data_IF_429601644519
#
_entry.id   IF_429601644519
#
_cell.length_a   1.000
_cell.length_b   1.000
_cell.length_c   1.000
_cell.angle_alpha   90.00
_cell.angle_beta   90.00
_cell.angle_gamma   90.00
#
_symmetry.space_group_name_H-M   'P 1'
#
loop_
_entity.id
_entity.type
_entity.pdbx_description
1 polymer ?
#
# COMPACT_ATOMS: atom_id res chain seq x y z
N UNK A 1 -4.82 8.95 -25.29
CA UNK A 1 -3.40 8.25 -25.72
C UNK A 1 -2.97 7.68 -27.08
N UNK A 2 -2.41 8.53 -27.35
CA UNK A 2 -2.09 7.86 -28.91
C UNK A 2 -0.87 7.52 -29.62
N UNK A 3 0.03 6.94 -28.20
CA UNK A 3 1.19 6.74 -28.67
C UNK A 3 1.58 4.83 -28.47
N UNK A 4 0.47 4.49 -28.90
CA UNK A 4 0.45 2.71 -29.14
C UNK A 4 1.34 2.33 -28.12
N UNK A 5 2.23 1.22 -28.41
CA UNK A 5 3.82 0.54 -27.98
C UNK A 5 4.30 1.26 -27.01
N UNK A 6 4.94 2.23 -27.65
CA UNK A 6 5.98 3.45 -26.96
C UNK A 6 5.46 3.52 -25.16
N UNK A 7 4.41 3.64 -25.17
CA UNK A 7 3.36 4.22 -24.12
C UNK A 7 3.52 3.51 -22.65
N UNK A 8 3.34 1.87 -23.80
CA UNK A 8 3.72 0.44 -22.75
C UNK A 8 5.49 0.83 -22.30
N UNK A 9 6.26 1.26 -22.74
CA UNK A 9 7.48 0.99 -23.07
C UNK A 9 8.15 2.18 -21.40
N UNK A 10 7.50 3.42 -21.82
CA UNK A 10 7.46 4.50 -20.80
C UNK A 10 6.98 3.88 -19.57
N UNK A 11 5.51 2.95 -19.21
CA UNK A 11 5.45 2.78 -18.27
C UNK A 11 6.18 1.89 -17.43
N UNK A 12 6.79 0.88 -18.43
CA UNK A 12 7.91 -0.04 -17.75
C UNK A 12 9.39 0.15 -17.76
N UNK A 13 10.03 1.50 -18.51
CA UNK A 13 10.63 2.55 -17.79
C UNK A 13 10.44 2.93 -16.20
N UNK A 14 9.78 3.36 -16.37
CA UNK A 14 9.44 4.24 -14.43
C UNK A 14 9.47 2.79 -13.74
N UNK A 15 8.80 1.83 -13.57
CA UNK A 15 8.74 0.84 -13.13
C UNK A 15 9.78 0.28 -12.86
N UNK A 16 11.10 0.13 -13.70
CA UNK A 16 12.27 -0.31 -13.62
C UNK A 16 12.95 0.43 -12.59
N UNK A 17 12.69 1.73 -13.49
CA UNK A 17 13.77 2.77 -12.01
C UNK A 17 12.99 3.05 -10.75
N UNK A 18 12.17 2.57 -10.22
CA UNK A 18 10.87 2.07 -9.29
C UNK A 18 11.94 0.92 -8.20
N UNK A 19 11.97 0.07 -8.99
CA UNK A 19 12.03 -1.31 -8.61
C UNK A 19 14.07 -1.16 -8.36
N UNK A 20 14.71 -0.40 -9.07
CA UNK A 20 16.24 -0.15 -9.38
C UNK A 20 16.64 0.55 -7.98
N UNK A 21 15.63 1.62 -7.66
CA UNK A 21 15.63 2.33 -6.59
C UNK A 21 15.91 1.67 -5.53
N UNK A 22 14.71 1.10 -4.96
CA UNK A 22 14.22 0.24 -4.08
C UNK A 22 15.39 -0.85 -3.64
N UNK A 23 15.89 -1.47 -4.48
CA UNK A 23 17.23 -2.59 -4.58
C UNK A 23 18.13 -1.77 -4.18
N UNK A 24 18.48 -0.45 -4.71
CA UNK A 24 19.48 0.57 -3.85
C UNK A 24 19.50 0.64 -2.71
N UNK A 25 18.40 0.71 -2.33
CA UNK A 25 18.13 0.56 -1.00
C UNK A 25 17.18 1.79 0.01
N UNK A 26 16.67 2.30 -1.28
CA UNK A 26 15.29 3.41 -1.39
C UNK A 26 14.21 3.05 -0.64
N UNK A 27 13.84 4.20 -0.63
CA UNK A 27 12.24 3.59 0.30
C UNK A 27 11.08 4.56 -0.48
N UNK A 28 10.21 3.44 -0.95
CA UNK A 28 9.22 4.39 -1.64
C UNK A 28 7.64 4.51 -0.40
N UNK A 29 7.29 5.58 -0.40
CA UNK A 29 6.19 5.52 0.36
C UNK A 29 5.46 6.13 0.04
N UNK A 30 3.85 5.37 0.21
CA UNK A 30 2.48 5.65 -0.97
C UNK A 30 1.70 6.63 -0.12
N UNK A 31 1.06 7.74 -0.81
CA UNK A 31 -0.70 7.91 -0.09
C UNK A 31 -1.81 7.31 -1.05
N UNK A 32 -2.39 6.29 -1.34
CA UNK A 32 -3.41 6.56 -2.09
C UNK A 32 -5.00 7.24 -1.56
N UNK A 33 -4.96 8.08 -2.04
CA UNK A 33 -6.21 9.18 -1.64
C UNK A 33 -7.12 9.43 -2.74
N UNK A 34 -7.71 8.36 -3.77
CA UNK A 34 -8.09 8.46 -4.59
C UNK A 34 -8.48 6.94 -5.50
N UNK A 35 -9.53 6.87 -6.79
CA UNK A 35 -9.21 5.65 -6.96
C UNK A 35 -8.09 5.60 -8.43
N UNK A 36 -7.19 4.75 -7.63
CA UNK A 36 -6.46 4.36 -8.69
C UNK A 36 -6.36 3.44 -9.68
N UNK A 37 -6.03 3.30 -11.06
CA UNK A 37 -6.63 2.27 -12.24
C UNK A 37 -5.42 2.51 -12.99
N UNK A 38 -5.24 1.38 -13.95
CA UNK A 38 -4.28 0.56 -14.57
C UNK A 38 -3.05 0.23 -14.06
N UNK A 39 -1.81 1.08 -14.83
CA UNK A 39 -0.39 1.21 -14.49
C UNK A 39 0.35 2.01 -13.42
N UNK A 40 -1.12 2.52 -12.56
CA UNK A 40 -0.77 3.46 -11.55
C UNK A 40 -0.65 2.51 -10.01
N UNK A 41 -1.48 1.66 -9.77
CA UNK A 41 -1.23 0.39 -8.63
C UNK A 41 -0.26 -0.30 -9.17
N UNK A 42 0.62 -0.53 -10.13
CA UNK A 42 1.54 -0.82 -10.33
C UNK A 42 2.46 -0.75 -9.44
N UNK A 43 2.99 0.37 -9.62
CA UNK A 43 3.78 1.67 -9.23
C UNK A 43 3.27 1.79 -7.75
N UNK A 44 2.37 1.80 -6.88
CA UNK A 44 2.01 1.61 -5.79
C UNK A 44 2.31 0.74 -5.07
N UNK A 45 2.38 -0.74 -5.68
CA UNK A 45 2.81 -1.83 -5.40
C UNK A 45 4.16 -1.95 -4.76
N UNK A 46 4.99 -1.34 -5.43
CA UNK A 46 6.73 -0.74 -5.00
C UNK A 46 6.57 -0.49 -3.65
N UNK A 47 5.65 -0.04 -3.02
CA UNK A 47 5.69 0.44 -1.90
C UNK A 47 5.48 -0.83 -0.75
N UNK A 48 4.70 -2.19 -1.44
CA UNK A 48 4.61 -2.70 -0.57
C UNK A 48 5.18 -4.11 -0.67
N UNK A 49 4.97 -4.91 0.21
CA UNK A 49 5.65 -6.17 0.90
C UNK A 49 5.82 -7.50 -0.55
N UNK A 50 4.65 -7.15 -1.64
CA UNK A 50 4.36 -7.87 -2.54
C UNK A 50 5.71 -7.84 -3.56
N UNK A 51 6.13 -6.92 -3.41
CA UNK A 51 7.08 -6.73 -4.57
C UNK A 51 8.74 -6.63 -3.84
N UNK A 52 8.80 -6.85 -3.04
CA UNK A 52 9.83 -7.05 -2.01
C UNK A 52 10.74 -5.97 -2.18
N UNK A 53 9.91 -5.06 -1.89
CA UNK A 53 10.42 -3.21 -2.11
C UNK A 53 10.15 -3.08 -0.47
N UNK A 54 10.87 -1.69 -0.23
CA UNK A 54 11.20 -1.04 1.08
C UNK A 54 10.60 0.17 0.96
N UNK A 55 9.59 0.25 1.77
CA UNK A 55 8.12 1.30 1.92
C UNK A 55 6.64 0.86 2.84
N UNK A 56 5.93 1.82 2.66
CA UNK A 56 4.64 1.68 3.12
C UNK A 56 3.56 2.52 2.41
N UNK A 57 2.52 1.76 2.49
CA UNK A 57 1.42 1.99 1.37
C UNK A 57 0.20 2.59 2.35
N UNK A 58 -0.60 4.26 2.28
CA UNK A 58 -1.40 4.57 3.14
C UNK A 58 -2.65 4.54 2.36
N UNK A 59 -3.79 4.40 2.69
CA UNK A 59 -5.01 4.47 2.10
C UNK A 59 -5.59 5.58 2.80
N UNK A 60 -7.05 6.29 2.47
CA UNK A 60 -7.50 7.06 2.65
C UNK A 60 -9.39 6.46 2.16
N UNK A 61 -10.37 6.45 2.95
CA UNK A 61 -11.73 6.31 2.69
C UNK A 61 -12.14 5.61 1.32
N UNK A 62 -11.57 6.76 0.80
CA UNK A 62 -11.76 7.42 -1.03
C UNK A 62 -10.92 6.39 -1.91
N UNK A 63 -9.66 5.77 -1.17
CA UNK A 63 -8.72 4.81 -2.03
C UNK A 63 -8.97 3.79 -2.51
N UNK A 64 -9.06 3.31 -3.48
CA UNK A 64 -8.84 2.06 -4.26
C UNK A 64 -7.67 2.00 -5.20
N UNK A 65 -7.17 0.61 -5.28
CA UNK A 65 -6.42 0.38 -6.26
C UNK A 65 -6.98 -0.66 -7.23
N UNK A 66 -7.05 -0.67 -8.05
CA UNK A 66 -7.77 -1.24 -9.57
C UNK A 66 -7.06 -1.35 -10.34
N UNK A 67 -7.37 -2.60 -10.83
CA UNK A 67 -6.08 -3.02 -12.38
C UNK A 67 -7.18 -2.24 -13.67
N UNK A 68 -8.55 -2.53 -13.37
CA UNK A 68 -9.78 -2.84 -14.44
C UNK A 68 -10.51 -1.92 -13.41
N UNK A 69 -11.05 -0.92 -13.60
CA UNK A 69 -12.34 0.21 -13.01
C UNK A 69 -13.85 -0.67 -13.05
N UNK A 70 -14.46 -0.97 -12.34
CA UNK A 70 -15.70 -1.58 -12.42
C UNK A 70 -17.01 -1.12 -13.45
N UNK A 71 -16.37 -0.33 -14.43
CA UNK A 71 -17.36 0.33 -15.55
C UNK A 71 -16.91 -1.02 -16.56
N UNK A 72 -15.16 -0.73 -16.40
CA UNK A 72 -14.94 -2.12 -17.76
C UNK A 72 -15.09 -3.05 -17.44
N UNK A 73 -15.37 -3.56 -15.87
CA UNK A 73 -15.16 -4.88 -15.41
C UNK A 73 -16.95 -5.26 -15.98
N UNK A 74 -17.99 -4.58 -15.35
CA UNK A 74 -19.74 -4.51 -15.97
C UNK A 74 -19.52 -4.59 -17.29
N UNK A 75 -18.41 -3.55 -18.39
CA UNK A 75 -19.00 -4.01 -19.70
C UNK A 75 -18.51 -5.02 -20.04
N UNK A 76 -17.46 -5.70 -19.67
CA UNK A 76 -17.28 -6.76 -20.04
C UNK A 76 -17.41 -8.00 -19.60
N UNK A 77 -18.84 -8.20 -19.29
CA UNK A 77 -19.65 -9.47 -18.57
C UNK A 77 -19.12 -9.97 -17.40
N UNK A 78 -17.69 -9.24 -16.47
CA UNK A 78 -16.93 -9.86 -15.82
C UNK A 78 -18.01 -9.38 -14.18
N UNK A 79 -17.86 -10.50 -13.16
CA UNK A 79 -18.34 -10.60 -12.09
C UNK A 79 -17.33 -9.33 -11.29
N UNK A 80 -18.20 -8.24 -10.78
CA UNK A 80 -17.44 -7.28 -10.19
C UNK A 80 -18.32 -6.81 -8.94
N UNK A 81 -17.33 -6.40 -7.65
CA UNK A 81 -18.65 -5.91 -6.67
C UNK A 81 -19.22 -4.53 -7.08
N UNK A 82 -20.02 -3.96 -6.18
CA UNK A 82 -21.23 -2.81 -6.55
C UNK A 82 -20.29 -1.59 -6.94
N UNK A 83 -18.90 -1.37 -6.54
CA UNK A 83 -18.12 -0.38 -6.51
C UNK A 83 -16.82 -0.38 -6.97
N UNK A 84 -16.06 0.38 -7.19
CA UNK A 84 -14.24 0.43 -6.94
C UNK A 84 -13.92 0.17 -5.49
N UNK A 85 -14.76 0.80 -4.46
CA UNK A 85 -14.09 0.56 -3.05
C UNK A 85 -14.26 -1.00 -2.56
N UNK A 86 -15.54 -1.96 -3.52
CA UNK A 86 -15.77 -3.03 -3.04
C UNK A 86 -14.65 -3.93 -3.79
N UNK A 87 -14.07 -3.32 -4.41
CA UNK A 87 -12.58 -4.20 -5.88
C UNK A 87 -11.39 -4.10 -4.98
N UNK A 88 -10.93 -2.77 -4.58
CA UNK A 88 -9.39 -2.56 -4.71
C UNK A 88 -9.43 -1.20 -3.48
N UNK A 89 -10.33 -1.23 -2.69
CA UNK A 89 -10.34 -0.04 -1.32
C UNK A 89 -10.14 -1.24 -0.28
N UNK A 90 -9.86 0.26 0.94
CA UNK A 90 -8.95 -0.24 2.26
C UNK A 90 -9.82 -1.66 2.83
N UNK A 91 -10.75 -1.47 3.28
CA UNK A 91 -11.68 -1.82 4.42
C UNK A 91 -12.09 -3.44 3.76
N UNK A 92 -12.35 -3.64 2.57
CA UNK A 92 -12.55 -5.12 2.03
C UNK A 92 -11.76 -6.11 1.31
N UNK A 93 -10.83 -5.17 1.04
CA UNK A 93 -9.41 -5.66 0.13
C UNK A 93 -8.24 -5.34 0.83
N UNK A 94 -7.93 -4.22 0.55
CA UNK A 94 -6.35 -3.95 0.64
C UNK A 94 -5.59 -3.91 1.76
N UNK A 95 -6.91 -3.46 2.96
CA UNK A 95 -6.43 -3.89 4.36
C UNK A 95 -6.54 -5.06 5.17
N UNK A 96 -7.68 -6.02 4.41
CA UNK A 96 -7.78 -7.52 4.80
C UNK A 96 -6.42 -8.08 4.29
N UNK A 97 -5.88 -8.10 3.12
CA UNK A 97 -5.14 -8.84 2.78
C UNK A 97 -3.81 -8.21 2.68
N UNK A 98 -3.42 -7.43 3.59
CA UNK A 98 -2.32 -6.62 4.07
C UNK A 98 -1.35 -6.04 3.31
N UNK A 99 -2.00 -5.76 2.73
CA UNK A 99 -1.07 -4.33 1.03
C UNK A 99 -1.36 -3.30 1.48
N UNK A 100 -2.64 -2.55 2.17
CA UNK A 100 -2.39 -1.45 2.53
C UNK A 100 -1.96 -1.89 3.90
N UNK A 101 -0.83 -1.21 4.38
CA UNK A 101 -0.25 -1.04 5.60
C UNK A 101 -1.29 -0.20 6.82
N UNK A 102 -1.21 0.64 6.15
CA UNK A 102 -2.47 1.73 6.68
C UNK A 102 -3.55 2.76 6.47
N UNK A 103 -4.33 2.34 7.41
CA UNK A 103 -5.52 3.20 6.95
C UNK A 103 -5.35 4.79 7.56
N UNK A 104 -5.44 5.92 6.94
CA UNK A 104 -5.74 7.39 7.27
C UNK A 104 -7.22 7.61 6.86
N UNK A 105 -7.43 8.97 7.49
CA UNK A 105 -8.74 8.82 8.04
C UNK A 105 -8.89 10.19 6.53
N UNK A 106 -7.96 10.94 6.20
CA UNK A 106 -7.84 12.00 5.27
C UNK A 106 -6.31 12.06 5.06
N UNK A 107 -5.63 13.10 4.58
CA UNK A 107 -4.46 13.57 3.84
C UNK A 107 -3.95 14.07 5.05
N UNK A 108 -4.49 14.44 6.01
CA UNK A 108 -3.27 14.97 6.85
C UNK A 108 -2.90 14.13 7.63
N UNK A 109 -3.98 12.93 7.96
CA UNK A 109 -3.56 11.69 8.83
C UNK A 109 -2.33 10.87 8.38
N UNK A 110 -2.68 10.84 6.64
CA UNK A 110 -1.37 10.33 6.19
C UNK A 110 -0.31 10.93 6.04
N UNK A 111 -0.11 12.46 6.10
CA UNK A 111 0.93 12.54 6.41
C UNK A 111 1.30 12.58 7.78
N UNK A 112 0.71 12.58 8.98
CA UNK A 112 0.89 12.54 9.89
C UNK A 112 1.81 10.76 10.19
N UNK A 113 1.20 9.99 9.65
CA UNK A 113 1.93 8.46 9.39
C UNK A 113 2.95 8.61 8.76
N UNK A 114 2.77 8.87 7.93
CA UNK A 114 4.61 9.50 7.40
C UNK A 114 5.54 10.44 7.91
N UNK A 115 4.83 10.65 8.30
CA UNK A 115 6.59 11.27 9.65
C UNK A 115 6.68 10.67 10.64
N UNK A 116 5.58 9.61 11.50
CA UNK A 116 5.96 8.91 12.50
C UNK A 116 6.62 7.62 11.70
N UNK A 117 5.84 7.36 10.54
CA UNK A 117 7.50 5.64 9.93
C UNK A 117 8.81 6.44 9.77
N UNK A 118 9.18 7.76 9.61
CA UNK A 118 10.06 8.27 9.17
C UNK A 118 10.71 8.42 10.66
N UNK A 119 10.39 8.74 11.41
CA UNK A 119 10.80 9.26 12.96
C UNK A 119 11.30 7.15 13.41
N UNK A 120 10.92 6.29 12.55
CA UNK A 120 11.63 5.07 13.03
C UNK A 120 12.75 4.55 11.87
N UNK A 121 12.82 4.92 10.49
CA UNK A 121 13.29 4.53 9.48
C UNK A 121 14.04 5.03 8.66
N UNK A 122 14.33 6.83 9.47
CA UNK A 122 15.33 7.94 9.01
C UNK A 122 16.83 7.37 9.25
N UNK A 123 17.66 7.02 8.24
CA UNK A 123 19.37 6.49 8.53
C UNK A 123 19.95 8.39 8.07
N UNK A 124 20.74 8.76 9.18
CA UNK A 124 21.39 9.64 8.91
C UNK A 124 22.72 9.64 7.82
N UNK A 125 23.11 11.15 7.37
CA UNK A 125 23.91 10.85 6.12
C UNK A 125 25.54 10.29 7.15
N UNK A 126 26.14 9.00 7.08
CA UNK A 126 27.08 8.05 7.27
C UNK A 126 27.07 7.37 7.98
N UNK A 127 25.62 7.23 8.76
CA UNK A 127 25.29 6.10 9.86
C UNK A 127 24.37 5.26 8.86
N UNK A 128 24.54 3.72 8.90
CA UNK A 128 24.27 2.31 8.59
C UNK A 128 22.79 2.01 8.80
N UNK A 129 22.37 2.41 9.97
CA UNK A 129 21.22 2.28 10.66
C UNK A 129 20.36 3.39 11.05
N UNK A 130 19.02 3.36 11.34
CA UNK A 130 18.59 4.11 12.11
C UNK A 130 18.47 4.26 13.33
N UNK A 131 18.34 5.75 13.95
CA UNK A 131 18.70 5.74 15.20
C UNK A 131 18.13 5.26 16.49
N UNK A 132 18.22 4.16 17.13
CA UNK A 132 17.23 3.80 18.03
C UNK A 132 16.56 5.15 18.70
N UNK A 133 15.21 5.02 19.25
CA UNK A 133 14.29 5.87 20.28
C UNK A 133 14.63 5.12 21.41
N UNK A 134 14.64 5.26 22.75
CA UNK A 134 14.43 4.72 23.76
C UNK A 134 13.07 4.65 23.91
N UNK A 135 13.15 2.88 24.54
CA UNK A 135 11.55 2.61 24.64
C UNK A 135 11.32 2.27 26.20
N UNK A 136 10.00 1.95 26.72
CA UNK A 136 9.96 1.53 27.80
C UNK A 136 9.29 -0.08 27.62
N UNK A 137 9.46 -0.31 26.17
CA UNK A 137 8.91 -1.92 25.65
C UNK A 137 10.10 -2.86 26.02
N UNK A 138 9.71 -3.44 27.14
CA UNK A 138 10.91 -4.45 27.63
C UNK A 138 11.90 -5.61 26.36
N UNK A 139 12.69 -5.93 26.03
CA UNK A 139 13.45 -7.01 25.32
C UNK A 139 12.74 -7.99 25.36
N UNK A 140 12.50 -8.73 26.39
CA UNK A 140 11.85 -10.24 26.98
C UNK A 140 10.08 -9.89 27.50
N UNK A 141 9.53 -8.90 26.85
CA UNK A 141 8.02 -8.91 26.56
C UNK A 141 7.66 -10.18 26.13
N UNK A 142 6.82 -10.43 27.09
CA UNK A 142 5.50 -12.05 26.21
C UNK A 142 4.79 -11.53 25.40
N UNK A 143 5.16 -11.45 24.23
CA UNK A 143 4.41 -11.61 22.96
C UNK A 143 3.43 -12.67 22.94
N UNK A 144 3.04 -13.70 23.36
CA UNK A 144 1.69 -14.35 23.66
C UNK A 144 0.91 -14.19 23.95
N UNK A 145 0.92 -13.12 25.15
CA UNK A 145 0.16 -12.62 26.18
C UNK A 145 -0.70 -11.77 24.92
N UNK A 146 -0.02 -11.14 23.96
CA UNK A 146 -1.29 -10.20 23.18
C UNK A 146 -1.57 -11.03 22.18
N UNK A 147 -2.80 -12.01 22.26
CA UNK A 147 -3.61 -13.04 21.79
C UNK A 147 -4.26 -12.04 20.44
N UNK A 148 -4.37 -11.57 19.69
CA UNK A 148 -5.22 -11.45 18.67
C UNK A 148 -6.15 -12.49 18.12
N UNK A 149 -7.51 -12.07 18.82
CA UNK A 149 -8.71 -12.99 18.89
C UNK A 149 -9.13 -12.66 17.53
N UNK A 150 -9.08 -13.83 16.32
CA UNK A 150 -9.59 -13.38 15.04
C UNK A 150 -10.70 -13.34 15.08
N UNK A 151 -11.32 -11.87 14.35
CA UNK A 151 -12.67 -11.77 14.47
C UNK A 151 -13.41 -12.59 13.50
N UNK A 152 -14.41 -13.19 14.47
CA UNK A 152 -15.28 -14.28 13.99
C UNK A 152 -15.60 -14.09 12.85
N UNK A 153 -15.51 -14.87 11.48
CA UNK A 153 -15.86 -14.87 10.18
C UNK A 153 -17.27 -14.40 10.51
N UNK A 154 -17.77 -13.40 9.65
CA UNK A 154 -19.29 -13.10 9.92
C UNK A 154 -19.49 -14.22 8.80
N UNK A 155 -20.61 -15.33 9.20
CA UNK A 155 -20.97 -16.22 8.29
C UNK A 155 -22.29 -15.35 7.13
N UNK A 156 -21.31 -15.46 5.92
CA UNK A 156 -22.02 -14.33 5.26
C UNK A 156 -23.69 -15.36 4.69
N UNK A 157 -24.28 -15.28 5.41
CA UNK A 157 -25.80 -15.35 5.60
C UNK A 157 -25.93 -15.26 3.77
N UNK A 158 -25.86 -16.61 2.87
CA UNK A 158 -26.47 -16.86 1.82
C UNK A 158 -27.99 -16.45 1.38
#
# INVERSE_FOLDING_TARGET
>A
MDSGVENMDWIARVLRRLVEFTQAGGEVNLVVNGINVGAQPYWNAEATMLMHTRGILVMTPKAAMVLTGKHALDYSGSVSAEDNLGIGGYDRIMGVNGQGQYWARDIDDACQILLRHYEHTYVAPGERFPRRAATTDPIARDVNSILTVPAARRASRG
#
